data_IF_472466377055
#
_entry.id   IF_472466377055
#
_cell.length_a   1.000
_cell.length_b   1.000
_cell.length_c   1.000
_cell.angle_alpha   90.00
_cell.angle_beta   90.00
_cell.angle_gamma   90.00
#
_symmetry.space_group_name_H-M   'P 1'
#
loop_
_entity.id
_entity.type
_entity.pdbx_description
1 polymer ?
#
# COMPACT_ATOMS: atom_id res chain seq x y z
N UNK A 1 7.10 23.20 -17.75
CA UNK A 1 6.14 22.86 -16.72
C UNK A 1 6.39 21.60 -16.21
N UNK A 2 6.09 21.63 -15.08
CA UNK A 2 6.14 20.66 -13.87
C UNK A 2 4.94 20.25 -13.26
N UNK A 3 4.29 19.20 -13.21
CA UNK A 3 2.69 18.98 -11.77
C UNK A 3 3.71 18.64 -10.94
N UNK A 4 3.33 18.54 -9.81
CA UNK A 4 4.26 17.77 -8.64
C UNK A 4 3.44 16.94 -8.48
N UNK A 5 3.70 15.33 -7.26
CA UNK A 5 2.65 14.62 -7.12
C UNK A 5 1.70 14.42 -6.39
N UNK A 6 1.72 15.48 -5.73
CA UNK A 6 0.44 15.89 -4.88
C UNK A 6 -0.41 16.14 -6.07
N UNK A 7 -0.57 17.34 -6.75
CA UNK A 7 -1.16 17.73 -7.93
C UNK A 7 -2.08 16.62 -8.54
N UNK A 8 -1.20 15.78 -8.80
CA UNK A 8 -1.55 14.97 -9.74
C UNK A 8 -2.01 13.68 -9.02
N UNK A 9 -1.87 13.26 -8.43
CA UNK A 9 -2.72 12.55 -6.57
C UNK A 9 -4.24 13.31 -6.87
N UNK A 10 -4.38 14.47 -6.49
CA UNK A 10 -5.23 14.80 -6.01
C UNK A 10 -6.64 15.58 -7.34
N UNK A 11 -5.73 15.09 -9.05
CA UNK A 11 -6.16 15.45 -10.19
C UNK A 11 -7.09 13.50 -10.32
N UNK A 12 -6.04 12.62 -9.74
CA UNK A 12 -6.38 11.25 -10.24
C UNK A 12 -7.79 10.35 -9.16
N UNK A 13 -8.15 11.58 -7.78
CA UNK A 13 -9.30 11.22 -7.23
C UNK A 13 -10.03 12.16 -7.36
N UNK A 14 -10.06 12.91 -8.14
CA UNK A 14 -11.19 14.32 -8.71
C UNK A 14 -12.16 13.49 -9.99
N UNK A 15 -12.77 14.38 -10.23
CA UNK A 15 -13.03 14.40 -11.59
C UNK A 15 -12.84 14.75 -12.71
N UNK A 16 -11.61 15.39 -12.77
CA UNK A 16 -11.03 16.58 -13.70
C UNK A 16 -10.19 14.83 -14.38
N UNK A 17 -9.92 15.18 -15.62
CA UNK A 17 -9.88 14.40 -16.52
C UNK A 17 -7.86 14.45 -16.80
N UNK A 18 -7.29 13.47 -16.95
CA UNK A 18 -5.35 13.63 -16.93
C UNK A 18 -5.57 12.25 -17.96
N UNK A 19 -4.74 12.78 -18.89
CA UNK A 19 -4.02 11.60 -19.73
C UNK A 19 -2.38 11.46 -19.30
N UNK A 20 -2.20 9.98 -19.00
CA UNK A 20 -0.63 10.14 -18.96
C UNK A 20 -0.03 9.58 -20.14
N UNK A 21 1.06 9.92 -20.76
CA UNK A 21 2.41 9.31 -21.67
C UNK A 21 3.43 8.93 -20.81
N UNK A 22 3.22 7.72 -20.44
CA UNK A 22 4.91 6.54 -20.29
C UNK A 22 5.49 6.52 -21.32
N UNK A 23 6.58 7.26 -20.11
CA UNK A 23 8.02 6.88 -21.67
C UNK A 23 8.68 5.77 -21.22
N UNK A 24 8.53 5.65 -20.17
CA UNK A 24 9.31 3.84 -19.88
C UNK A 24 9.53 3.10 -20.77
N UNK A 25 10.55 2.06 -20.39
CA UNK A 25 10.47 0.59 -21.14
C UNK A 25 9.24 -0.17 -20.48
N UNK A 26 8.52 -0.82 -21.73
CA UNK A 26 7.37 -1.36 -21.22
C UNK A 26 7.08 -2.63 -20.47
N UNK A 27 8.19 -3.19 -20.13
CA UNK A 27 8.49 -3.77 -18.67
C UNK A 27 8.38 -3.05 -17.48
N UNK A 28 9.00 -1.98 -17.46
CA UNK A 28 8.71 -1.56 -16.00
C UNK A 28 7.05 -0.59 -15.94
N UNK A 29 7.14 -0.12 -16.88
CA UNK A 29 5.31 0.48 -17.42
C UNK A 29 4.29 -1.00 -16.49
N UNK A 30 4.66 -2.27 -17.50
CA UNK A 30 3.38 -3.42 -17.31
C UNK A 30 3.77 -3.59 -15.67
N UNK A 31 4.87 -3.58 -15.08
CA UNK A 31 4.87 -4.11 -13.61
C UNK A 31 4.22 -2.39 -12.99
N UNK A 32 4.69 -1.97 -13.12
CA UNK A 32 4.15 -0.38 -12.29
C UNK A 32 3.65 0.41 -12.52
N UNK A 33 2.18 0.67 -12.52
CA UNK A 33 1.64 1.71 -13.35
C UNK A 33 0.78 2.76 -12.26
N UNK A 34 0.94 4.28 -12.43
CA UNK A 34 0.10 5.20 -12.00
C UNK A 34 -1.32 4.91 -12.09
N UNK A 35 -1.97 4.85 -11.04
CA UNK A 35 -4.12 4.73 -10.95
C UNK A 35 -4.57 5.60 -10.20
N UNK A 36 -5.88 5.85 -10.40
CA UNK A 36 -6.55 6.55 -10.33
C UNK A 36 -7.59 6.32 -9.61
N UNK A 37 -8.92 6.90 -9.11
CA UNK A 37 -10.29 6.36 -8.87
C UNK A 37 -10.91 5.99 -9.78
N UNK A 38 -10.65 6.66 -10.89
CA UNK A 38 -10.94 5.87 -12.09
C UNK A 38 -10.57 5.16 -13.10
N UNK A 39 -10.90 4.74 -13.87
CA UNK A 39 -10.22 4.20 -14.99
C UNK A 39 -9.37 5.35 -15.85
N UNK A 40 -8.05 4.77 -16.15
CA UNK A 40 -7.06 6.36 -15.98
C UNK A 40 -6.32 5.83 -17.67
N UNK A 41 -6.98 7.15 -18.52
CA UNK A 41 -6.10 6.51 -20.25
C UNK A 41 -5.12 7.05 -20.09
N UNK A 42 -3.82 6.01 -20.58
CA UNK A 42 -2.55 5.88 -20.26
C UNK A 42 -2.36 5.01 -21.47
N UNK A 43 -1.16 6.08 -22.31
CA UNK A 43 -0.65 5.50 -23.14
C UNK A 43 1.02 5.48 -23.38
N UNK A 44 1.62 4.13 -23.09
CA UNK A 44 3.00 3.82 -23.02
C UNK A 44 3.54 3.80 -24.43
N UNK A 45 4.98 4.39 -25.02
CA UNK A 45 5.86 5.03 -25.86
C UNK A 45 7.47 4.97 -25.09
N UNK A 46 7.95 3.86 -24.89
CA UNK A 46 9.42 3.68 -24.53
C UNK A 46 9.93 4.65 -25.32
N UNK A 47 10.97 5.65 -24.66
CA UNK A 47 11.57 6.84 -25.23
C UNK A 47 13.12 6.21 -26.17
N UNK A 48 13.39 4.79 -25.94
CA UNK A 48 14.09 4.50 -26.91
C UNK A 48 13.80 4.23 -27.92
N UNK A 49 12.22 3.87 -28.81
CA UNK A 49 11.80 4.21 -29.93
C UNK A 49 11.35 5.47 -30.09
N UNK A 50 11.20 6.60 -29.40
CA UNK A 50 11.36 7.83 -29.79
C UNK A 50 12.27 8.45 -30.48
N UNK A 51 13.82 7.67 -30.13
CA UNK A 51 15.15 8.21 -30.18
C UNK A 51 16.23 7.13 -30.56
N UNK A 52 14.67 6.37 -31.58
CA UNK A 52 15.95 5.64 -32.54
C UNK A 52 16.04 6.01 -33.86
N UNK A 53 15.92 7.50 -34.63
CA UNK A 53 16.43 8.15 -35.84
C UNK A 53 16.47 9.32 -35.37
N UNK A 54 17.26 9.79 -33.92
CA UNK A 54 17.25 11.64 -33.67
C UNK A 54 18.82 11.67 -33.82
N UNK A 55 18.99 12.34 -34.67
CA UNK A 55 20.70 12.83 -34.59
C UNK A 55 20.94 13.73 -34.05
N UNK A 56 20.21 14.88 -33.43
CA UNK A 56 20.66 16.20 -32.81
C UNK A 56 19.50 16.88 -31.88
N UNK A 57 18.52 16.92 -32.02
CA UNK A 57 17.23 17.14 -31.59
C UNK A 57 15.83 16.52 -30.80
N UNK A 58 16.40 16.06 -29.73
CA UNK A 58 15.66 15.27 -28.59
C UNK A 58 14.27 15.11 -28.27
N UNK A 59 13.88 17.12 -27.96
CA UNK A 59 12.57 17.21 -27.70
C UNK A 59 12.01 17.07 -28.85
N UNK A 60 12.58 17.61 -30.44
CA UNK A 60 12.05 17.86 -31.66
C UNK A 60 11.39 16.41 -32.04
N UNK A 61 12.46 15.10 -32.02
CA UNK A 61 12.51 13.83 -32.28
C UNK A 61 11.50 13.43 -31.74
N UNK A 62 11.39 13.02 -30.93
CA UNK A 62 10.48 12.33 -29.55
C UNK A 62 9.18 12.90 -30.00
N UNK A 63 9.08 14.51 -30.15
CA UNK A 63 7.80 14.99 -30.47
C UNK A 63 7.38 14.09 -31.74
N UNK A 64 8.16 14.54 -32.96
CA UNK A 64 8.09 13.83 -34.38
C UNK A 64 7.40 12.69 -34.23
N UNK A 65 8.20 11.61 -33.88
CA UNK A 65 7.70 10.03 -33.25
C UNK A 65 6.37 9.97 -33.07
N UNK A 66 6.33 10.27 -31.55
CA UNK A 66 4.81 10.74 -31.29
C UNK A 66 3.96 11.08 -31.74
N UNK A 67 3.65 11.81 -32.88
CA UNK A 67 3.07 12.22 -33.57
C UNK A 67 2.62 11.99 -34.61
N UNK A 68 3.78 11.44 -35.43
CA UNK A 68 4.19 10.01 -36.71
C UNK A 68 3.22 8.97 -36.10
N UNK A 69 3.29 8.24 -35.05
CA UNK A 69 2.70 7.38 -34.53
C UNK A 69 1.36 6.85 -33.63
N UNK A 70 1.15 8.45 -33.10
CA UNK A 70 -0.07 8.23 -32.13
C UNK A 70 -0.76 9.73 -32.48
N UNK A 71 -0.30 10.49 -33.18
CA UNK A 71 -1.62 11.59 -33.54
C UNK A 71 -3.01 11.15 -33.50
N UNK A 72 -4.01 11.50 -33.00
CA UNK A 72 -5.29 10.96 -32.52
C UNK A 72 -5.48 9.81 -31.66
N UNK A 73 -4.08 9.81 -30.71
CA UNK A 73 -4.10 8.72 -29.91
C UNK A 73 -4.02 9.39 -28.30
N UNK A 74 -3.43 10.87 -28.46
CA UNK A 74 -3.43 11.86 -27.54
C UNK A 74 -4.75 12.34 -27.86
N UNK A 75 -5.37 13.01 -26.52
CA UNK A 75 -6.83 13.28 -26.37
C UNK A 75 -6.27 15.07 -26.76
N UNK A 76 -7.01 16.18 -27.64
CA UNK A 76 -6.81 16.96 -27.19
C UNK A 76 -7.96 17.71 -26.22
N UNK A 77 -7.37 18.74 -25.81
CA UNK A 77 -8.34 19.67 -24.48
C UNK A 77 -8.18 18.96 -23.13
N UNK A 78 -7.11 17.72 -22.94
CA UNK A 78 -6.84 17.45 -21.45
C UNK A 78 -5.60 17.76 -21.34
N UNK A 79 -5.38 17.80 -20.02
CA UNK A 79 -3.91 17.68 -19.06
C UNK A 79 -3.11 16.79 -19.49
N UNK A 80 -2.47 16.57 -20.28
CA UNK A 80 -1.32 15.50 -20.88
C UNK A 80 -0.26 15.86 -19.70
N UNK A 81 0.02 14.41 -18.87
CA UNK A 81 1.06 14.05 -17.80
C UNK A 81 2.26 13.11 -18.44
N UNK A 82 3.29 13.74 -18.75
CA UNK A 82 4.53 12.60 -19.26
C UNK A 82 5.18 12.52 -18.04
N UNK A 83 5.51 11.38 -17.99
CA UNK A 83 6.14 9.86 -17.12
C UNK A 83 7.27 9.23 -17.44
N UNK A 84 8.52 9.43 -16.60
CA UNK A 84 9.36 8.26 -16.81
C UNK A 84 9.82 8.08 -15.32
N UNK A 85 10.91 7.64 -15.21
CA UNK A 85 11.45 7.07 -13.99
C UNK A 85 12.19 8.11 -12.75
N UNK A 86 12.68 9.23 -13.62
CA UNK A 86 13.12 9.99 -12.58
C UNK A 86 12.42 11.66 -13.06
N UNK A 87 11.89 11.67 -14.10
CA UNK A 87 10.96 12.85 -14.70
C UNK A 87 11.95 14.01 -15.68
N UNK A 88 13.54 13.42 -15.76
CA UNK A 88 14.27 14.10 -16.72
C UNK A 88 13.86 13.96 -18.62
N UNK A 89 13.65 12.35 -18.99
CA UNK A 89 13.41 12.07 -20.19
C UNK A 89 11.89 13.08 -20.32
N UNK A 90 11.05 12.47 -19.57
CA UNK A 90 9.47 12.87 -19.89
C UNK A 90 9.66 14.50 -19.75
N UNK A 91 10.91 15.19 -19.32
CA UNK A 91 10.46 16.87 -19.52
C UNK A 91 10.72 17.05 -20.63
N UNK A 92 11.35 16.72 -21.80
CA UNK A 92 12.22 16.70 -23.36
C UNK A 92 10.23 16.72 -23.83
N UNK A 93 9.91 15.29 -23.48
CA UNK A 93 8.82 14.70 -24.38
C UNK A 93 7.54 15.75 -23.90
N UNK A 94 7.40 16.08 -22.88
CA UNK A 94 6.93 17.35 -22.36
C UNK A 94 6.53 18.66 -23.77
N UNK A 95 8.19 18.85 -23.49
CA UNK A 95 8.47 20.18 -24.14
C UNK A 95 7.94 20.37 -25.97
N UNK A 96 8.24 19.27 -26.41
CA UNK A 96 8.05 18.56 -27.32
C UNK A 96 6.72 18.71 -27.78
N UNK A 97 5.56 18.43 -27.15
CA UNK A 97 4.23 18.03 -26.73
C UNK A 97 3.44 19.63 -26.86
N UNK A 98 4.30 20.38 -26.14
CA UNK A 98 3.78 21.95 -25.90
C UNK A 98 4.25 22.31 -27.26
N UNK A 99 5.05 22.28 -27.97
CA UNK A 99 5.76 22.81 -29.00
C UNK A 99 4.56 22.99 -30.25
N UNK A 100 3.18 21.60 -30.48
CA UNK A 100 2.21 21.33 -30.89
C UNK A 100 0.86 21.50 -30.61
N UNK A 101 0.77 22.28 -29.36
CA UNK A 101 0.19 23.02 -29.00
C UNK A 101 -1.13 21.82 -27.89
N UNK A 102 -0.46 20.92 -27.39
CA UNK A 102 -1.06 20.07 -26.45
C UNK A 102 -0.63 20.74 -25.05
N UNK A 103 -1.47 21.03 -24.12
CA UNK A 103 -1.64 21.25 -22.61
C UNK A 103 -0.55 20.15 -21.93
N UNK A 104 0.88 20.02 -21.69
CA UNK A 104 1.78 19.07 -21.78
C UNK A 104 2.54 19.53 -20.36
N UNK A 105 2.32 18.48 -19.38
CA UNK A 105 3.33 18.88 -18.11
C UNK A 105 4.14 17.35 -17.68
N UNK A 106 5.40 17.65 -17.37
CA UNK A 106 6.20 17.01 -16.83
C UNK A 106 6.02 16.28 -15.03
N UNK A 107 5.68 15.25 -14.69
CA UNK A 107 5.78 14.51 -13.65
C UNK A 107 6.87 15.06 -12.76
N UNK A 108 6.97 16.03 -11.98
CA UNK A 108 8.10 16.60 -11.44
C UNK A 108 8.89 15.41 -10.21
N UNK A 109 9.84 14.72 -10.85
CA UNK A 109 10.96 13.62 -10.22
C UNK A 109 10.34 12.33 -10.83
N UNK A 110 9.22 12.31 -11.52
CA UNK A 110 9.04 10.99 -11.97
C UNK A 110 8.08 9.84 -11.19
N UNK A 111 7.86 8.67 -11.36
CA UNK A 111 7.44 7.53 -10.40
C UNK A 111 9.03 6.91 -9.43
N UNK A 112 9.82 7.91 -9.50
CA UNK A 112 10.63 7.71 -8.04
C UNK A 112 9.92 8.55 -7.56
N UNK A 113 9.14 10.00 -7.59
CA UNK A 113 8.23 10.74 -6.80
C UNK A 113 7.49 10.08 -6.35
N UNK A 114 6.77 9.80 -7.43
CA UNK A 114 5.37 8.78 -7.37
C UNK A 114 5.60 7.87 -6.24
N UNK A 115 6.70 7.02 -6.58
CA UNK A 115 6.66 5.86 -5.32
C UNK A 115 6.78 6.33 -4.33
N UNK A 116 7.98 7.46 -3.76
CA UNK A 116 7.74 8.24 -2.27
C UNK A 116 6.91 9.00 -2.13
N UNK A 117 5.70 9.46 -2.37
CA UNK A 117 4.82 10.08 -1.79
C UNK A 117 3.38 9.35 -0.84
N UNK A 118 2.93 10.26 0.13
CA UNK A 118 2.65 9.97 1.40
C UNK A 118 1.62 10.92 1.05
N UNK A 119 0.33 10.60 1.49
CA UNK A 119 -0.98 10.94 2.01
C UNK A 119 -1.65 10.98 3.09
N UNK A 120 -1.85 11.68 4.26
CA UNK A 120 -2.50 11.59 5.41
C UNK A 120 -3.97 12.03 5.05
N UNK A 121 -4.92 11.01 5.85
CA UNK A 121 -6.35 11.08 5.91
C UNK A 121 -7.20 10.75 7.34
N UNK A 122 -7.82 12.29 7.93
CA UNK A 122 -8.43 12.15 9.24
C UNK A 122 -9.42 11.39 8.90
N UNK A 123 -9.42 10.08 9.77
CA UNK A 123 -10.84 8.74 9.46
C UNK A 123 -12.01 8.84 10.32
N UNK A 124 -11.09 9.30 11.80
CA UNK A 124 -12.12 9.60 12.83
C UNK A 124 -11.50 10.82 14.13
N UNK A 125 -12.23 11.46 13.80
CA UNK A 125 -12.03 12.65 14.97
C UNK A 125 -12.97 13.02 16.18
N UNK A 126 -12.84 12.89 17.58
CA UNK A 126 -13.83 13.27 18.50
C UNK A 126 -12.76 14.00 19.76
N UNK A 127 -13.45 14.32 20.60
CA UNK A 127 -12.96 15.36 21.65
C UNK A 127 -11.67 14.95 22.12
N UNK A 128 -10.83 14.04 22.37
CA UNK A 128 -10.11 13.69 22.64
C UNK A 128 -9.40 12.10 22.31
N UNK A 129 -9.67 12.07 20.80
CA UNK A 129 -9.56 10.42 19.83
C UNK A 129 -9.81 11.31 18.75
N UNK A 130 -8.40 10.30 17.78
CA UNK A 130 -7.87 10.57 16.31
C UNK A 130 -7.76 9.18 15.77
N UNK A 131 -8.29 9.10 14.73
CA UNK A 131 -7.82 7.84 14.43
C UNK A 131 -7.17 8.71 12.68
N UNK A 132 -5.71 8.82 12.29
CA UNK A 132 -5.27 9.25 11.18
C UNK A 132 -4.63 7.73 10.33
N UNK A 133 -5.05 7.61 8.97
CA UNK A 133 -4.45 7.25 8.05
C UNK A 133 -3.53 7.92 7.44
N UNK A 134 -2.28 7.14 7.33
CA UNK A 134 -0.64 7.50 6.73
C UNK A 134 -0.82 6.49 5.10
N UNK A 135 -1.26 6.74 4.03
CA UNK A 135 -1.40 5.93 3.12
C UNK A 135 0.48 6.13 1.83
N UNK A 136 0.63 5.00 1.57
CA UNK A 136 2.03 5.40 0.31
C UNK A 136 0.70 4.69 -0.88
N UNK A 137 0.00 5.95 -1.74
CA UNK A 137 -0.78 5.27 -2.28
C UNK A 137 0.14 4.47 -3.94
N UNK A 138 1.20 4.85 -4.24
CA UNK A 138 1.88 3.94 -4.97
C UNK A 138 2.04 2.72 -4.94
N UNK A 139 1.85 2.55 -3.74
CA UNK A 139 2.24 0.87 -3.30
C UNK A 139 0.85 0.48 -2.97
N UNK A 140 0.36 1.17 -2.32
CA UNK A 140 -1.36 0.75 -1.91
C UNK A 140 -1.16 0.20 0.11
N UNK A 141 -0.10 0.55 0.30
CA UNK A 141 -0.20 0.30 1.97
C UNK A 141 -0.50 1.36 2.87
N UNK A 142 -0.70 1.28 3.55
CA UNK A 142 -1.89 1.54 4.24
C UNK A 142 -0.78 1.57 6.21
N UNK A 143 -1.12 2.51 6.62
CA UNK A 143 -0.64 2.73 8.51
C UNK A 143 -1.81 3.57 9.09
N UNK A 144 -1.86 3.45 10.53
CA UNK A 144 -2.70 4.05 11.48
C UNK A 144 -1.84 4.68 12.29
N UNK A 145 -2.17 5.86 13.13
CA UNK A 145 -1.96 6.76 13.79
C UNK A 145 -3.28 6.73 14.67
N UNK A 146 -3.41 6.75 16.21
CA UNK A 146 -4.69 6.32 16.44
C UNK A 146 -3.83 7.21 18.10
N UNK A 147 -4.86 8.34 18.38
CA UNK A 147 -3.97 9.45 19.11
C UNK A 147 -5.52 8.99 20.26
N UNK A 148 -5.22 9.07 21.85
CA UNK A 148 -6.07 9.22 22.46
C UNK A 148 -5.94 10.24 23.68
N UNK A 149 -6.36 11.45 23.64
CA UNK A 149 -5.62 12.27 24.88
C UNK A 149 -4.47 12.82 24.26
N UNK A 150 -3.02 12.71 24.96
CA UNK A 150 -1.89 13.15 24.65
C UNK A 150 -0.94 12.55 24.44
N UNK A 151 -1.57 11.28 23.83
CA UNK A 151 -0.58 9.61 23.98
C UNK A 151 -1.64 9.36 22.58
N UNK A 152 -0.27 8.80 21.91
CA UNK A 152 -0.16 8.05 20.05
C UNK A 152 0.29 6.64 20.48
N UNK A 153 -0.47 6.10 19.48
CA UNK A 153 0.10 4.37 19.22
C UNK A 153 -0.03 4.80 17.48
N UNK A 154 1.25 3.80 16.90
CA UNK A 154 1.55 3.61 15.46
C UNK A 154 1.19 2.19 15.20
N UNK A 155 0.59 1.74 14.00
CA UNK A 155 0.10 0.69 13.55
C UNK A 155 0.73 0.55 11.92
N UNK A 156 1.79 -0.45 11.78
CA UNK A 156 2.07 -1.21 10.68
C UNK A 156 2.94 0.55 10.20
N UNK A 157 3.95 1.16 10.30
CA UNK A 157 4.53 2.20 9.87
C UNK A 157 4.99 1.43 8.62
N UNK A 158 4.55 2.87 7.48
CA UNK A 158 5.46 2.53 6.40
C UNK A 158 7.17 3.19 6.48
N UNK A 159 8.19 2.51 5.41
CA UNK A 159 9.11 3.28 5.56
C UNK A 159 9.96 4.63 6.07
N UNK A 160 9.12 5.45 5.32
CA UNK A 160 9.08 7.29 5.59
C UNK A 160 8.67 7.92 7.31
N UNK A 161 9.95 8.17 8.32
CA UNK A 161 9.01 8.78 9.37
C UNK A 161 8.16 9.88 9.37
N UNK A 162 8.81 10.36 8.67
CA UNK A 162 8.29 11.91 8.02
C UNK A 162 6.75 11.92 8.47
N UNK A 163 5.84 11.81 7.58
CA UNK A 163 4.48 12.10 7.99
C UNK A 163 4.16 11.65 9.25
N UNK A 164 4.72 11.00 10.20
CA UNK A 164 4.47 10.37 11.35
C UNK A 164 4.72 11.54 12.19
N UNK A 165 6.48 11.96 12.30
CA UNK A 165 6.70 12.98 13.10
C UNK A 165 6.01 14.26 12.89
N UNK A 166 5.74 14.49 11.60
CA UNK A 166 4.94 15.58 11.62
C UNK A 166 3.51 15.84 12.87
N UNK A 167 3.37 14.23 12.30
CA UNK A 167 1.63 14.28 13.03
C UNK A 167 1.54 14.34 14.16
N UNK A 168 2.56 13.90 14.83
CA UNK A 168 2.78 14.14 16.43
C UNK A 168 3.12 15.35 17.09
N UNK A 169 3.99 16.20 15.91
CA UNK A 169 4.23 17.48 16.35
C UNK A 169 2.90 18.12 16.06
N UNK A 170 2.34 18.27 15.57
CA UNK A 170 1.08 19.14 15.13
C UNK A 170 -0.24 19.10 16.05
N UNK A 171 0.06 17.52 16.48
CA UNK A 171 -1.22 16.86 17.40
C UNK A 171 -0.73 17.22 19.26
N UNK A 172 0.52 17.66 19.15
CA UNK A 172 0.85 17.32 20.40
C UNK A 172 0.83 16.01 20.73
N UNK A 173 1.15 14.99 20.30
CA UNK A 173 0.74 13.71 20.94
C UNK A 173 1.83 12.73 21.37
N UNK A 174 2.60 12.29 22.32
CA UNK A 174 3.41 11.02 22.17
C UNK A 174 3.56 10.28 22.45
N UNK A 175 4.45 9.22 21.47
CA UNK A 175 3.96 7.77 20.96
C UNK A 175 4.27 6.71 22.59
N UNK A 176 3.37 6.23 22.59
CA UNK A 176 3.36 4.72 23.38
C UNK A 176 3.84 4.07 23.22
N UNK A 177 3.45 3.45 21.96
CA UNK A 177 3.65 2.03 21.07
C UNK A 177 3.84 2.21 19.90
N UNK A 178 4.47 1.39 19.09
CA UNK A 178 4.86 1.46 18.11
C UNK A 178 4.66 0.32 17.16
N UNK A 179 3.42 -0.71 16.52
CA UNK A 179 3.31 -1.75 16.38
C UNK A 179 2.85 -2.27 15.05
N UNK A 180 3.83 -3.40 14.82
CA UNK A 180 3.60 -4.38 13.46
C UNK A 180 2.93 -5.20 13.38
N UNK A 181 1.57 -5.55 12.78
CA UNK A 181 0.66 -6.75 12.58
C UNK A 181 1.50 -7.49 12.47
N UNK A 182 2.07 -7.40 11.79
CA UNK A 182 3.19 -8.91 10.99
C UNK A 182 4.14 -8.18 10.44
N UNK A 183 5.43 -9.33 10.58
CA UNK A 183 6.30 -8.82 9.51
C UNK A 183 6.03 -8.70 8.10
N UNK A 184 6.20 -7.30 7.84
CA UNK A 184 5.56 -7.36 6.47
C UNK A 184 6.39 -7.60 5.49
N UNK A 185 6.04 -8.09 4.12
CA UNK A 185 6.74 -8.38 2.63
C UNK A 185 6.88 -7.66 1.45
N UNK A 186 5.92 -6.41 1.77
CA UNK A 186 6.05 -5.60 0.32
C UNK A 186 6.51 -4.42 0.89
N UNK A 187 6.59 -3.84 2.09
CA UNK A 187 7.56 -2.66 2.32
C UNK A 187 8.41 -3.35 3.68
N UNK A 188 9.40 -2.45 3.43
CA UNK A 188 10.50 -2.27 4.70
C UNK A 188 9.99 -1.46 5.65
N UNK A 189 9.18 -1.68 6.92
CA UNK A 189 8.51 -0.96 8.06
C UNK A 189 9.82 -0.11 8.85
N UNK A 190 8.92 1.14 8.82
CA UNK A 190 9.46 2.40 9.51
C UNK A 190 9.21 1.94 11.07
N UNK A 191 9.85 0.97 11.57
CA UNK A 191 8.89 0.76 13.09
C UNK A 191 10.01 0.84 13.78
N UNK A 192 10.53 0.38 13.89
CA UNK A 192 11.82 0.37 14.70
C UNK A 192 12.62 1.29 14.42
N UNK A 193 13.07 2.36 13.37
CA UNK A 193 13.31 3.13 13.21
C UNK A 193 12.73 4.24 13.96
N UNK A 194 11.58 4.51 13.44
CA UNK A 194 10.29 5.13 14.47
C UNK A 194 10.57 4.89 15.95
N UNK A 195 10.45 3.95 16.53
CA UNK A 195 10.30 3.51 18.19
C UNK A 195 11.71 3.75 18.68
N UNK A 196 12.72 3.94 18.09
CA UNK A 196 14.54 3.92 18.49
C UNK A 196 13.93 5.40 18.33
N UNK A 197 13.75 6.14 17.72
CA UNK A 197 13.62 8.03 17.00
C UNK A 197 12.68 8.64 18.72
N UNK A 198 11.74 7.75 18.87
CA UNK A 198 10.47 8.25 19.78
C UNK A 198 10.65 7.82 21.01
N UNK A 199 11.29 6.77 20.98
CA UNK A 199 11.96 6.12 22.34
C UNK A 199 11.10 5.40 22.89
N UNK A 200 10.08 4.76 22.02
CA UNK A 200 8.37 4.03 22.36
C UNK A 200 8.72 2.73 22.08
N UNK A 201 8.45 1.74 22.81
CA UNK A 201 8.44 0.09 23.05
C UNK A 201 7.82 -0.13 21.88
N UNK A 202 8.47 -1.16 20.76
CA UNK A 202 8.17 -1.57 19.32
C UNK A 202 7.48 -2.65 19.64
N UNK A 203 6.62 -3.36 19.13
CA UNK A 203 5.83 -4.19 19.15
C UNK A 203 5.32 -5.20 17.74
N UNK A 204 5.98 -6.57 18.18
CA UNK A 204 5.82 -7.31 17.04
C UNK A 204 5.43 -8.80 17.26
N UNK A 205 4.59 -10.20 16.98
CA UNK A 205 3.95 -11.24 17.33
C UNK A 205 5.65 -12.10 17.39
N UNK A 206 5.88 -12.99 18.17
CA UNK A 206 6.88 -13.91 18.16
C UNK A 206 7.18 -14.59 16.78
N UNK A 207 5.88 -14.96 15.96
CA UNK A 207 6.32 -16.04 15.18
C UNK A 207 6.57 -15.21 13.70
N UNK A 208 6.33 -13.93 13.63
CA UNK A 208 6.80 -13.15 13.03
C UNK A 208 8.34 -12.20 12.99
N UNK A 209 8.95 -13.01 14.30
CA UNK A 209 10.43 -12.24 14.12
C UNK A 209 10.93 -13.99 13.54
N UNK A 210 10.43 -14.64 12.81
CA UNK A 210 11.13 -16.01 12.29
C UNK A 210 10.45 -15.75 11.17
N UNK A 211 11.81 -15.64 10.10
CA UNK A 211 11.33 -15.92 8.33
C UNK A 211 11.18 -16.87 8.36
N UNK A 212 10.04 -16.69 7.33
CA UNK A 212 9.07 -17.89 6.73
C UNK A 212 9.55 -19.14 5.58
N UNK A 213 10.12 -18.55 5.25
CA UNK A 213 11.09 -19.66 4.06
C UNK A 213 12.30 -20.57 4.57
N UNK A 214 13.34 -19.54 5.03
CA UNK A 214 14.97 -20.09 5.25
C UNK A 214 14.62 -20.68 6.98
N UNK A 215 13.23 -20.20 7.63
CA UNK A 215 13.46 -20.25 9.13
C UNK A 215 14.18 -19.78 10.32
N UNK A 216 14.93 -18.95 9.82
CA UNK A 216 16.22 -18.13 10.52
C UNK A 216 15.24 -17.59 11.84
N UNK A 217 15.59 -17.15 12.85
CA UNK A 217 15.03 -16.69 14.23
C UNK A 217 15.71 -15.13 13.43
N UNK A 218 15.03 -13.68 13.64
CA UNK A 218 15.13 -12.61 13.32
C UNK A 218 16.17 -12.19 14.32
N UNK A 219 16.55 -10.73 14.05
CA UNK A 219 18.00 -10.59 15.17
C UNK A 219 16.88 -8.41 15.36
N UNK A 220 16.10 -8.48 15.93
CA UNK A 220 15.34 -7.42 16.36
C UNK A 220 14.82 -7.71 18.09
N UNK A 221 14.46 -6.22 18.49
CA UNK A 221 14.37 -6.08 19.67
C UNK A 221 12.86 -5.45 19.60
N UNK A 222 12.14 -6.40 20.34
CA UNK A 222 10.39 -6.25 20.55
C UNK A 222 10.07 -6.63 21.69
N UNK A 223 8.89 -6.38 21.86
CA UNK A 223 7.51 -6.56 22.89
C UNK A 223 6.89 -7.46 22.26
N UNK A 224 6.42 -8.75 22.68
CA UNK A 224 5.62 -9.74 22.15
C UNK A 224 3.83 -8.90 22.13
N UNK A 225 3.43 -9.73 21.56
CA UNK A 225 2.33 -9.14 21.26
C UNK A 225 1.48 -10.96 20.97
N UNK A 226 0.45 -11.00 22.12
CA UNK A 226 0.25 -12.16 22.31
C UNK A 226 -1.77 -12.06 22.26
N UNK A 227 -1.92 -12.88 21.85
CA UNK A 227 -3.44 -13.51 22.30
C UNK A 227 -4.28 -13.12 23.75
N UNK A 228 -5.08 -12.23 23.71
CA UNK A 228 -5.48 -11.87 24.75
C UNK A 228 -5.11 -10.73 25.60
N UNK A 229 -3.66 -10.65 25.66
CA UNK A 229 -3.60 -9.28 26.03
C UNK A 229 -4.04 -7.64 25.49
N UNK A 230 -3.53 -6.85 26.15
CA UNK A 230 -4.01 -5.81 25.62
C UNK A 230 -3.10 -4.49 25.65
N UNK A 231 -2.71 -4.01 24.92
CA UNK A 231 -2.40 -2.63 24.96
C UNK A 231 -2.86 -1.29 25.75
N UNK A 232 -2.98 -0.20 26.79
CA UNK A 232 -3.63 1.00 26.74
C UNK A 232 -3.05 2.22 26.09
N UNK A 233 -4.17 2.68 25.48
CA UNK A 233 -3.86 4.03 25.10
C UNK A 233 -4.89 5.34 25.54
N UNK A 234 -4.18 5.96 26.48
CA UNK A 234 -4.72 7.11 27.55
C UNK A 234 -6.39 6.05 27.99
N UNK A 235 -7.67 6.38 27.53
CA UNK A 235 -8.52 6.17 27.75
C UNK A 235 -8.88 4.46 27.04
N UNK A 236 -8.67 4.39 26.06
CA UNK A 236 -8.62 3.72 24.71
C UNK A 236 -7.91 2.51 25.45
N UNK A 237 -8.58 0.97 25.01
CA UNK A 237 -7.72 -0.23 25.25
C UNK A 237 -7.94 -1.21 23.59
N UNK A 238 -6.70 -1.50 23.22
CA UNK A 238 -6.77 -2.67 22.30
C UNK A 238 -6.84 -3.92 22.85
N UNK A 239 -7.83 -4.60 22.64
CA UNK A 239 -7.46 -6.20 22.60
C UNK A 239 -6.32 -6.55 21.42
N UNK A 240 -5.73 -7.78 21.99
CA UNK A 240 -4.54 -8.67 20.86
C UNK A 240 -5.15 -9.53 20.38
N UNK A 241 -5.81 -9.52 19.29
CA UNK A 241 -6.18 -11.37 18.19
C UNK A 241 -5.51 -11.31 17.61
N UNK A 242 -4.78 -13.10 18.10
CA UNK A 242 -3.59 -13.64 16.92
C UNK A 242 -4.41 -14.48 15.65
N UNK A 243 -4.20 -13.84 14.87
CA UNK A 243 -4.82 -14.19 13.36
C UNK A 243 -4.27 -14.99 12.13
N UNK A 244 -3.66 -15.83 12.61
CA UNK A 244 -2.70 -16.66 11.62
C UNK A 244 -3.05 -16.93 10.28
N UNK A 245 -2.63 -17.00 9.22
CA UNK A 245 -3.08 -17.02 7.49
C UNK A 245 -2.15 -16.28 7.07
N UNK A 246 -2.15 -14.94 6.74
CA UNK A 246 -1.11 -14.20 5.88
C UNK A 246 0.04 -14.43 6.41
N UNK A 247 0.69 -14.56 7.29
CA UNK A 247 1.42 -14.65 8.12
C UNK A 247 1.52 -15.87 9.62
N UNK A 248 2.25 -16.35 9.88
CA UNK A 248 2.22 -17.13 11.06
C UNK A 248 1.94 -16.10 12.62
N UNK A 249 2.53 -14.84 12.37
CA UNK A 249 2.51 -13.92 13.33
C UNK A 249 1.35 -13.10 13.20
N UNK A 250 0.65 -13.05 12.21
CA UNK A 250 -0.28 -11.71 11.92
C UNK A 250 -1.08 -11.77 13.33
N UNK A 251 -1.25 -10.36 13.79
CA UNK A 251 -2.39 -9.93 14.63
C UNK A 251 -3.60 -9.22 13.90
N UNK A 252 -4.31 -8.89 15.11
CA UNK A 252 -5.91 -7.52 14.65
C UNK A 252 -5.50 -7.12 15.64
N UNK A 253 -6.17 -5.71 15.85
CA UNK A 253 -6.08 -4.72 17.42
C UNK A 253 -6.87 -4.39 16.96
N UNK A 254 -7.93 -4.34 18.26
CA UNK A 254 -9.77 -4.40 18.30
C UNK A 254 -9.62 -3.21 19.46
N UNK A 255 -9.86 -2.25 19.27
CA UNK A 255 -9.83 -0.89 20.29
C UNK A 255 -11.29 -0.82 20.60
N UNK A 256 -11.32 -0.38 21.90
CA UNK A 256 -12.52 -0.30 22.45
C UNK A 256 -13.94 -0.91 21.94
N UNK A 257 -13.89 -2.38 21.02
CA UNK A 257 -14.68 -2.95 20.25
C UNK A 257 -15.35 -1.81 19.12
N UNK A 258 -14.92 -1.32 18.94
CA UNK A 258 -15.37 0.08 17.85
C UNK A 258 -14.60 -0.02 16.64
N UNK A 259 -13.24 -0.26 16.52
CA UNK A 259 -12.03 0.10 15.38
C UNK A 259 -11.29 -1.20 15.30
N UNK A 260 -11.51 -2.26 14.31
CA UNK A 260 -10.73 -3.14 13.92
C UNK A 260 -9.45 -2.60 13.12
N UNK A 261 -8.01 -2.93 13.79
CA UNK A 261 -7.13 -2.85 12.54
C UNK A 261 -6.20 -3.91 12.38
N UNK A 262 -6.71 -4.57 11.21
CA UNK A 262 -6.79 -5.96 10.72
C UNK A 262 -6.01 -6.58 9.96
N UNK A 263 -4.94 -5.12 9.82
CA UNK A 263 -3.54 -5.61 9.03
C UNK A 263 -3.83 -6.02 7.77
N UNK A 264 -3.29 -7.07 7.85
CA UNK A 264 -2.66 -7.96 6.37
C UNK A 264 -3.98 -9.41 6.34
N UNK A 265 -5.26 -9.03 6.74
CA UNK A 265 -6.05 -10.24 6.93
C UNK A 265 -7.20 -9.93 6.03
N UNK A 266 -7.99 -8.65 6.54
CA UNK A 266 -9.05 -8.40 5.77
C UNK A 266 -9.31 -6.96 5.21
N UNK A 267 -9.53 -7.12 3.57
CA UNK A 267 -9.17 -5.77 3.19
C UNK A 267 -10.26 -4.85 2.78
N UNK A 268 -10.84 -3.77 2.18
CA UNK A 268 -12.03 -3.49 2.16
C UNK A 268 -12.89 -3.89 0.38
N UNK A 269 -12.31 -4.58 -0.30
CA UNK A 269 -12.63 -5.42 -1.35
C UNK A 269 -12.23 -6.78 -1.28
N UNK A 270 -11.17 -6.94 -0.64
CA UNK A 270 -10.24 -8.74 -1.24
C UNK A 270 -10.15 -8.86 0.53
N UNK A 271 -9.54 -10.40 0.46
CA UNK A 271 -9.10 -10.59 1.54
C UNK A 271 -7.08 -10.81 1.57
N UNK A 272 -6.27 -11.25 2.85
CA UNK A 272 -4.99 -11.79 2.13
C UNK A 272 -4.69 -12.96 1.62
N UNK A 273 -3.29 -13.09 1.21
CA UNK A 273 -2.97 -14.50 0.25
C UNK A 273 -2.18 -15.22 1.99
N UNK A 274 -2.59 -16.22 1.32
CA UNK A 274 -2.07 -17.52 2.79
C UNK A 274 -0.34 -17.69 2.56
N UNK A 275 0.16 -17.36 1.28
CA UNK A 275 1.09 -18.33 0.84
C UNK A 275 2.72 -17.71 0.75
N UNK A 276 2.53 -16.77 1.64
CA UNK A 276 4.10 -15.84 2.08
C UNK A 276 5.57 -16.88 2.95
N UNK A 277 4.80 -17.92 3.35
CA UNK A 277 5.95 -18.79 3.64
C UNK A 277 6.08 -19.92 2.54
N UNK A 278 5.44 -19.76 1.29
CA UNK A 278 5.67 -21.07 0.31
C UNK A 278 4.48 -22.12 0.72
N UNK A 279 3.88 -22.25 1.50
CA UNK A 279 2.61 -23.17 2.25
C UNK A 279 1.65 -22.96 2.39
N UNK A 280 0.72 -22.92 1.46
CA UNK A 280 -0.42 -22.12 0.71
C UNK A 280 -1.42 -23.14 1.37
N UNK A 281 -0.95 -24.17 1.23
CA UNK A 281 -2.22 -25.67 1.33
C UNK A 281 -2.31 -25.61 3.15
N UNK A 282 -1.08 -25.07 4.01
CA UNK A 282 -1.29 -25.92 5.55
C UNK A 282 -1.66 -24.32 6.06
N UNK A 283 -1.16 -22.96 5.34
CA UNK A 283 -1.69 -21.80 6.32
C UNK A 283 -3.41 -21.60 5.88
N UNK A 284 -3.87 -22.28 4.76
CA UNK A 284 -5.34 -21.43 4.07
C UNK A 284 -6.59 -22.05 5.52
N UNK A 285 -6.08 -22.81 6.15
CA UNK A 285 -7.07 -23.65 7.47
C UNK A 285 -6.97 -22.46 8.16
N UNK A 286 -5.81 -22.12 9.11
CA UNK A 286 -5.67 -21.00 9.67
C UNK A 286 -6.19 -19.66 9.16
N UNK A 287 -5.72 -19.12 8.18
CA UNK A 287 -6.42 -17.79 7.50
C UNK A 287 -8.26 -18.15 7.46
N UNK A 288 -8.92 -19.63 6.94
CA UNK A 288 -9.68 -19.60 7.48
C UNK A 288 -10.48 -19.14 8.82
N UNK A 289 -10.12 -20.20 9.27
CA UNK A 289 -10.34 -19.40 11.13
C UNK A 289 -9.95 -18.39 11.73
N UNK A 290 -9.11 -17.18 11.37
CA UNK A 290 -8.97 -16.40 11.62
C UNK A 290 -10.04 -15.55 11.07
N UNK A 291 -10.23 -15.13 9.77
CA UNK A 291 -11.32 -14.77 9.07
C UNK A 291 -12.49 -14.69 10.04
N UNK A 292 -12.75 -16.15 10.11
CA UNK A 292 -14.44 -16.30 10.90
C UNK A 292 -14.19 -15.74 12.11
N UNK A 293 -13.31 -15.69 13.00
CA UNK A 293 -13.25 -15.38 14.43
C UNK A 293 -13.66 -13.59 13.83
N UNK A 294 -13.09 -12.72 13.67
CA UNK A 294 -12.60 -11.36 13.09
C UNK A 294 -14.45 -11.55 12.73
N UNK A 295 -15.04 -12.03 11.81
CA UNK A 295 -15.86 -11.92 11.05
C UNK A 295 -17.75 -11.95 11.83
N UNK A 296 -17.26 -12.76 13.24
CA UNK A 296 -17.69 -12.80 14.40
C UNK A 296 -18.28 -11.40 15.17
N UNK A 297 -17.58 -11.07 15.48
CA UNK A 297 -17.41 -9.77 16.39
C UNK A 297 -18.46 -9.31 16.04
N UNK A 298 -19.67 -9.07 17.07
CA UNK A 298 -20.29 -7.90 16.86
C UNK A 298 -20.32 -6.64 17.11
N UNK A 299 -21.56 -6.32 16.67
CA UNK A 299 -21.78 -4.67 17.10
C UNK A 299 -21.05 -3.74 15.76
N UNK A 300 -21.32 -2.22 15.82
CA UNK A 300 -20.79 -1.41 14.68
C UNK A 300 -19.63 -1.53 14.77
N UNK A 301 -18.51 -2.24 14.48
CA UNK A 301 -17.65 -2.24 14.27
C UNK A 301 -16.73 -1.58 12.89
N UNK A 302 -16.27 -0.61 12.50
CA UNK A 302 -15.13 -0.54 11.69
C UNK A 302 -14.03 -0.78 11.55
N UNK A 303 -13.55 -1.12 10.23
CA UNK A 303 -12.16 -2.51 9.75
C UNK A 303 -11.16 -1.08 9.21
N UNK A 304 -9.96 -1.19 9.34
CA UNK A 304 -8.95 -0.60 9.34
C UNK A 304 -7.85 -1.23 8.40
N UNK A 305 -8.05 -1.54 7.21
CA UNK A 305 -6.80 -2.74 6.83
C UNK A 305 -5.61 -2.24 6.75
N UNK A 306 -4.23 -3.00 6.64
CA UNK A 306 -3.12 -2.84 6.01
C UNK A 306 -2.57 -2.34 4.23
N UNK A 307 -3.61 -2.80 3.73
CA UNK A 307 -3.23 -2.64 2.24
C UNK A 307 -4.53 -2.07 1.76
N UNK A 308 -4.57 -1.17 0.92
CA UNK A 308 -5.64 -1.49 -0.56
C UNK A 308 -5.05 -1.77 -2.24
N UNK A 309 -6.25 -2.31 -2.76
CA UNK A 309 -6.01 -3.17 -4.28
C UNK A 309 -6.31 -2.16 -5.37
N UNK A 310 -7.32 -0.69 -5.16
CA UNK A 310 -7.79 0.09 -6.04
C UNK A 310 -8.11 1.82 -4.73
N UNK A 311 -7.33 2.41 -5.55
CA UNK A 311 -8.08 3.92 -5.11
C UNK A 311 -9.45 3.89 -5.45
N UNK A 312 -9.92 3.19 -5.86
CA UNK A 312 -11.32 3.38 -5.74
C UNK A 312 -12.25 2.89 -5.00
N UNK A 313 -11.20 2.11 -3.84
CA UNK A 313 -12.09 1.61 -2.41
C UNK A 313 -11.69 2.80 -1.42
N UNK A 314 -11.13 3.95 -1.23
CA UNK A 314 -11.31 4.89 -0.75
C UNK A 314 -13.06 5.91 -0.88
N UNK A 315 -13.27 6.15 0.43
CA UNK A 315 -14.19 6.94 0.90
C UNK A 315 -14.34 8.61 0.26
N UNK A 316 -15.08 9.29 0.45
CA UNK A 316 -14.36 10.74 -0.10
C UNK A 316 -13.89 11.81 0.55
N UNK A 317 -13.37 11.03 1.89
CA UNK A 317 -12.40 11.60 2.42
C UNK A 317 -10.55 11.07 1.84
N UNK A 318 -11.04 9.97 1.16
CA UNK A 318 -9.40 8.84 0.95
C UNK A 318 -9.42 8.26 1.83
N UNK A 319 -9.80 7.87 2.63
CA UNK A 319 -9.80 6.92 3.68
C UNK A 319 -10.40 5.17 3.15
N UNK A 320 -9.46 4.57 3.63
CA UNK A 320 -9.95 3.23 3.03
C UNK A 320 -10.54 2.42 3.99
N UNK A 321 -11.51 2.42 4.53
CA UNK A 321 -12.24 1.67 5.89
C UNK A 321 -13.69 1.43 5.08
N UNK A 322 -14.25 0.81 6.03
CA UNK A 322 -15.08 -0.37 5.33
C UNK A 322 -15.75 -0.46 7.33
N UNK A 323 -17.43 -0.95 7.30
CA UNK A 323 -17.84 -1.12 8.23
C UNK A 323 -17.63 -3.07 8.27
N UNK A 324 -17.31 -4.01 9.27
CA UNK A 324 -17.44 -5.08 9.57
C UNK A 324 -18.95 -6.16 8.85
N UNK A 325 -19.96 -5.17 9.25
CA UNK A 325 -21.24 -5.96 8.76
C UNK A 325 -21.36 -5.46 6.99
N UNK A 326 -20.19 -4.47 6.29
CA UNK A 326 -20.76 -4.43 4.66
C UNK A 326 -19.77 -5.42 4.43
N UNK A 327 -18.56 -5.88 5.12
CA UNK A 327 -17.51 -6.54 4.55
C UNK A 327 -18.10 -8.00 4.71
N UNK A 328 -18.72 -8.51 5.66
CA UNK A 328 -19.42 -9.25 5.73
C UNK A 328 -20.59 -9.96 4.57
N UNK A 329 -21.01 -8.94 3.84
CA UNK A 329 -21.88 -8.81 2.38
C UNK A 329 -21.36 -8.52 1.27
N UNK A 330 -20.62 -8.21 1.25
CA UNK A 330 -20.09 -7.16 -0.12
C UNK A 330 -18.46 -7.87 -0.47
N UNK A 331 -17.81 -8.03 0.60
CA UNK A 331 -16.26 -8.55 -0.09
C UNK A 331 -16.30 -10.46 0.11
N UNK A 332 -16.06 -10.40 -1.09
CA UNK A 332 -15.89 -11.89 -1.64
C UNK A 332 -15.24 -13.26 -0.75
N UNK A 333 -13.46 -12.89 -0.20
CA UNK A 333 -12.92 -13.53 0.40
C UNK A 333 -13.65 -13.63 2.02
N UNK A 334 -14.72 -12.46 2.71
CA UNK A 334 -15.38 -12.53 3.47
C UNK A 334 -16.25 -13.43 3.40
N UNK A 335 -17.78 -13.68 2.37
CA UNK A 335 -18.48 -14.37 2.22
C UNK A 335 -17.87 -15.63 2.13
N UNK A 336 -16.85 -15.98 1.54
CA UNK A 336 -16.34 -17.28 1.13
C UNK A 336 -15.67 -17.96 2.44
N UNK A 337 -15.20 -17.10 3.53
CA UNK A 337 -14.92 -17.61 4.74
C UNK A 337 -15.96 -18.11 5.48
N UNK A 338 -17.51 -17.46 5.58
CA UNK A 338 -18.37 -17.57 6.16
C UNK A 338 -19.05 -18.83 5.72
N UNK A 339 -18.73 -19.58 4.60
CA UNK A 339 -18.95 -20.42 4.04
C UNK A 339 -18.39 -21.86 4.23
N UNK A 340 -18.32 -23.09 3.48
CA UNK A 340 -17.58 -24.18 3.71
C UNK A 340 -16.05 -24.06 3.26
N UNK A 341 -15.30 -24.68 4.44
CA UNK A 341 -13.81 -24.59 3.90
C UNK A 341 -13.02 -25.27 2.61
N UNK A 342 -13.76 -25.78 2.32
CA UNK A 342 -13.62 -26.46 1.51
C UNK A 342 -13.61 -25.74 -0.18
N UNK A 343 -14.82 -25.11 -0.26
CA UNK A 343 -14.83 -23.87 -1.17
C UNK A 343 -13.77 -22.85 -1.00
N UNK A 344 -13.85 -22.43 0.39
CA UNK A 344 -12.91 -21.42 0.95
C UNK A 344 -11.68 -21.81 0.18
N UNK A 345 -11.02 -22.99 0.47
CA UNK A 345 -9.71 -23.60 -0.52
C UNK A 345 -9.30 -23.61 -1.87
N UNK A 346 -10.84 -23.91 -2.16
CA UNK A 346 -10.67 -23.42 -3.73
C UNK A 346 -10.55 -22.49 -4.38
N UNK A 347 -11.25 -21.34 -3.30
CA UNK A 347 -10.82 -19.71 -3.90
C UNK A 347 -9.67 -19.04 -3.62
N UNK A 348 -9.00 -19.55 -2.40
CA UNK A 348 -7.84 -19.18 -2.36
C UNK A 348 -6.91 -19.65 -3.14
N UNK A 349 -6.57 -21.00 -3.75
CA UNK A 349 -6.21 -21.58 -4.99
C UNK A 349 -6.20 -20.59 -6.14
N UNK A 350 -7.11 -20.73 -6.58
CA UNK A 350 -8.04 -20.11 -7.99
C UNK A 350 -7.37 -18.48 -7.61
N UNK A 351 -7.66 -17.67 -6.63
CA UNK A 351 -7.16 -16.59 -6.63
C UNK A 351 -5.92 -16.09 -6.14
N UNK A 352 -4.60 -16.58 -5.75
CA UNK A 352 -3.45 -16.46 -5.60
C UNK A 352 -2.59 -15.99 -6.54
N UNK A 353 -2.13 -14.77 -6.32
CA UNK A 353 -1.34 -13.76 -7.33
C UNK A 353 -0.15 -14.13 -7.32
N UNK A 354 1.03 -14.26 -8.58
CA UNK A 354 2.45 -14.07 -8.35
C UNK A 354 3.11 -13.78 -7.42
N UNK A 355 4.25 -14.76 -6.75
CA UNK A 355 4.98 -14.14 -5.46
C UNK A 355 6.20 -13.37 -6.14
N UNK A 356 6.01 -11.85 -5.48
CA UNK A 356 7.54 -11.52 -5.75
C UNK A 356 8.85 -11.83 -4.69
N UNK A 357 9.72 -12.21 -5.53
CA UNK A 357 10.96 -12.68 -5.44
C UNK A 357 11.82 -11.37 -4.26
N UNK A 358 11.09 -10.63 -4.08
CA UNK A 358 11.65 -9.71 -3.23
C UNK A 358 11.20 -9.33 -2.09
N UNK A 359 10.23 -9.88 -1.64
CA UNK A 359 9.33 -10.18 -0.79
C UNK A 359 10.65 -10.95 0.72
N UNK A 360 11.17 -12.03 -0.05
CA UNK A 360 12.24 -12.73 0.76
C UNK A 360 13.11 -11.66 1.47
N UNK A 361 13.73 -10.63 0.66
CA UNK A 361 14.91 -10.22 1.19
C UNK A 361 13.90 -9.05 1.75
N UNK A 362 12.74 -7.90 1.89
CA UNK A 362 12.10 -7.08 2.47
C UNK A 362 11.84 -7.88 3.88
N UNK A 363 11.02 -9.25 4.01
CA UNK A 363 10.75 -9.53 5.05
C UNK A 363 12.13 -9.68 6.13
N UNK A 364 13.66 -10.30 5.49
CA UNK A 364 14.50 -10.10 5.90
C UNK A 364 15.05 -9.01 6.74
N UNK A 365 15.06 -7.95 5.78
CA UNK A 365 15.26 -7.05 6.17
C UNK A 365 14.51 -6.57 8.12
N UNK A 366 13.30 -6.42 7.48
CA UNK A 366 12.05 -6.32 8.91
C UNK A 366 12.47 -7.59 10.12
N UNK A 367 12.86 -8.30 9.36
CA UNK A 367 13.70 -9.11 10.47
C UNK A 367 14.78 -8.85 11.46
N UNK A 368 15.32 -8.18 10.59
CA UNK A 368 16.67 -7.75 10.83
C UNK A 368 18.07 -8.68 10.74
N UNK A 369 17.47 -9.75 9.75
CA UNK A 369 18.74 -10.79 8.77
C UNK A 369 19.23 -9.44 7.66
N UNK A 370 18.57 -8.86 7.19
CA UNK A 370 19.78 -8.43 6.20
C UNK A 370 19.79 -6.69 6.47
N UNK A 371 20.72 -6.11 5.98
CA UNK A 371 20.84 -4.48 6.09
C UNK A 371 21.34 -4.18 4.82
N UNK A 372 20.66 -2.92 4.52
CA UNK A 372 20.67 -2.73 3.05
C UNK A 372 20.54 -0.80 3.25
N UNK A 373 21.24 -0.09 1.89
CA UNK A 373 21.29 0.46 1.96
C UNK A 373 20.44 1.63 1.42
N UNK A 374 19.99 3.02 1.32
CA UNK A 374 18.39 3.13 1.16
C UNK A 374 18.25 3.15 -0.74
N UNK A 375 19.06 2.95 -1.66
CA UNK A 375 19.28 2.95 -3.19
C UNK A 375 18.26 1.37 -3.33
N UNK A 376 19.20 0.36 -2.59
CA UNK A 376 18.56 -1.18 -2.86
C UNK A 376 17.02 -1.50 -1.89
N UNK A 377 17.47 -0.63 -0.60
CA UNK A 377 15.79 -0.56 -0.30
C UNK A 377 14.68 0.29 -1.29
N UNK A 378 15.05 1.10 -2.09
CA UNK A 378 14.00 1.99 -2.85
C UNK A 378 13.75 0.54 -4.14
N UNK A 379 14.98 0.26 -4.43
CA UNK A 379 14.91 -0.92 -5.72
C UNK A 379 13.87 -2.02 -5.37
N UNK A 380 13.83 -2.54 -3.78
CA UNK A 380 13.57 -4.03 -3.39
C UNK A 380 12.24 -3.71 -3.44
N UNK A 381 11.58 -2.09 -2.76
CA UNK A 381 10.30 -1.75 -2.90
C UNK A 381 9.65 -1.09 -4.38
N UNK A 382 9.88 -1.67 -5.16
CA UNK A 382 9.46 -0.86 -6.54
C UNK A 382 8.02 -2.00 -7.01
N UNK A 383 7.23 -1.30 -6.81
CA UNK A 383 6.20 -1.98 -7.39
C UNK A 383 5.19 -1.43 -6.52
N UNK A 384 3.74 -1.94 -6.85
CA UNK A 384 2.47 -2.06 -6.01
C UNK A 384 2.56 -3.19 -4.84
N UNK A 385 1.72 -3.57 -4.48
CA UNK A 385 1.94 -4.39 -2.76
C UNK A 385 1.27 -5.33 -3.97
N UNK A 386 1.29 -6.78 -3.37
CA UNK A 386 0.60 -8.18 -4.25
C UNK A 386 -0.04 -9.43 -2.91
N UNK A 387 -0.17 -8.17 -1.71
CA UNK A 387 -0.66 -8.68 -0.46
C UNK A 387 -2.40 -9.06 -0.66
N UNK A 388 -3.05 -8.80 -1.49
CA UNK A 388 -4.37 -9.11 -1.91
C UNK A 388 -4.74 -9.95 -2.80
N UNK A 389 -5.69 -11.16 -2.44
CA UNK A 389 -5.62 -11.77 -3.75
C UNK A 389 -6.17 -11.27 -4.77
N UNK A 390 -5.97 -12.01 -5.65
CA UNK A 390 -6.69 -11.57 -7.35
C UNK A 390 -8.14 -11.69 -7.21
N UNK A 391 -8.74 -10.82 -8.26
CA UNK A 391 -10.33 -11.50 -8.52
C UNK A 391 -10.00 -12.82 -8.74
N UNK A 392 -10.69 -13.80 -8.43
CA UNK A 392 -10.35 -15.18 -8.77
C UNK A 392 -11.21 -15.39 -10.62
N UNK A 393 -9.88 -16.10 -11.12
CA UNK A 393 -10.38 -16.60 -12.84
C UNK A 393 -11.52 -16.96 -12.89
N UNK A 394 -12.66 -16.33 -13.34
CA UNK A 394 -13.92 -17.14 -13.63
C UNK A 394 -13.74 -18.01 -14.47
N UNK A 395 -13.40 -19.20 -14.02
CA UNK A 395 -13.55 -20.54 -14.99
C UNK A 395 -14.61 -20.70 -15.85
N UNK A 396 -14.56 -19.54 -16.98
CA UNK A 396 -15.66 -20.36 -18.10
C UNK A 396 -14.73 -21.17 -19.27
#
# INVERSE_FOLDING_TARGET
>A
MNLSVGDLRARLMSDEGVFLLDVRPSKEFAAWRIEGKRPLETLNVPYTRMLADAEDDIPAAAAAYVRKNFEGKIPRGSLVVTVCAKGRTSAFVAEGLRSWGYEAVNLQGGMLAWGNHYESALVVEEPDFAVIQVARPARGCLSWIVISGDEAVVIDPLRNPAPYLETFRNRGARVSAVIDTHAHADHISGGRVLAVELKAPYYLHPYDAIHPMDMLPGKLEFNFLQEGSSLSLGRSRFEILHVPGHTLGAVALLLDRRFLFAGDTLFVDSISRPDLGGRAEEWTPLHHASLRRLLAIEGEVLVFPGHFSSAAESDSRGAYVCSLRVLRSRNEGAKMALGDPAAFATYIKSSLPFFPPQYVDIKRINTGLLEVDEDRASELELGKNVCALSAAKSTS
#
